data_IF_830546967607
#
_entry.id   IF_830546967607
#
_cell.length_a   1.000
_cell.length_b   1.000
_cell.length_c   1.000
_cell.angle_alpha   90.00
_cell.angle_beta   90.00
_cell.angle_gamma   90.00
#
_symmetry.space_group_name_H-M   'P 1'
#
loop_
_entity.id
_entity.type
_entity.pdbx_description
1 polymer ?
#
# COMPACT_ATOMS: atom_id res chain seq x y z
N UNK A 1 -22.15 -2.93 14.70
CA UNK A 1 -21.37 -1.81 13.79
C UNK A 1 -19.87 -2.55 13.83
N UNK A 2 -19.24 -2.20 12.26
CA UNK A 2 -18.12 -2.65 12.05
C UNK A 2 -17.03 -2.35 12.74
N UNK A 3 -16.15 -2.97 13.59
CA UNK A 3 -15.45 -2.54 14.75
C UNK A 3 -14.34 -2.36 13.44
N UNK A 4 -14.20 -0.85 12.78
CA UNK A 4 -13.66 -0.90 11.72
C UNK A 4 -12.38 -0.27 12.47
N UNK A 5 -11.36 -0.68 12.63
CA UNK A 5 -9.82 -0.92 13.12
C UNK A 5 -8.98 -1.49 12.70
N UNK A 6 -8.27 -1.11 11.77
CA UNK A 6 -7.07 -1.75 11.24
C UNK A 6 -5.81 -2.66 11.62
N UNK A 7 -5.82 -2.00 12.84
CA UNK A 7 -5.20 -2.69 13.99
C UNK A 7 -5.52 -4.09 14.84
N UNK A 8 -7.04 -4.55 14.26
CA UNK A 8 -7.26 -5.99 14.59
C UNK A 8 -5.92 -7.02 14.11
N UNK A 9 -4.55 -6.96 13.21
CA UNK A 9 -3.52 -7.59 12.77
C UNK A 9 -3.00 -7.62 13.99
N UNK A 10 -2.74 -6.67 15.17
CA UNK A 10 -2.04 -6.95 15.72
C UNK A 10 -2.84 -6.94 17.56
N UNK A 11 -3.80 -6.03 18.01
CA UNK A 11 -4.21 -6.10 18.74
C UNK A 11 -5.83 -6.94 18.86
N UNK A 12 -6.32 -8.07 20.19
CA UNK A 12 -7.40 -8.35 20.28
C UNK A 12 -8.78 -7.83 19.85
N UNK A 13 -10.00 -8.46 19.97
CA UNK A 13 -11.45 -7.20 19.93
C UNK A 13 -11.47 -6.42 20.94
N UNK A 14 -11.19 -7.30 22.48
CA UNK A 14 -11.73 -6.74 23.10
C UNK A 14 -10.74 -5.18 23.88
N UNK A 15 -9.77 -5.60 23.06
CA UNK A 15 -8.60 -3.86 23.17
C UNK A 15 -8.72 -3.07 22.26
N UNK A 16 -9.82 -3.49 21.02
CA UNK A 16 -9.90 -2.82 20.14
C UNK A 16 -11.67 -2.20 20.60
N UNK A 17 -12.56 -2.43 21.10
CA UNK A 17 -13.42 -2.11 21.47
C UNK A 17 -12.82 -0.94 22.83
N UNK A 18 -12.30 -1.02 23.83
CA UNK A 18 -11.87 -0.37 24.98
C UNK A 18 -11.30 1.15 24.04
N UNK A 19 -10.31 0.62 23.00
CA UNK A 19 -9.32 2.14 22.70
C UNK A 19 -10.64 2.60 22.11
N UNK A 20 -11.88 2.35 20.89
CA UNK A 20 -12.57 2.92 20.46
C UNK A 20 -13.44 4.01 21.05
N UNK A 21 -13.97 2.98 22.38
CA UNK A 21 -15.36 4.22 23.38
C UNK A 21 -14.40 4.84 24.15
N UNK A 22 -12.95 5.11 23.99
CA UNK A 22 -12.48 6.09 24.56
C UNK A 22 -11.93 7.40 24.06
N UNK A 23 -11.98 8.25 24.28
CA UNK A 23 -11.48 10.14 23.41
C UNK A 23 -10.17 9.91 23.19
N UNK A 24 -10.24 9.45 21.95
CA UNK A 24 -8.55 9.97 21.57
C UNK A 24 -7.84 11.17 21.58
N UNK A 25 -6.23 11.07 22.47
CA UNK A 25 -5.78 12.31 22.82
C UNK A 25 -4.86 12.72 21.45
N UNK A 26 -5.00 13.95 21.33
CA UNK A 26 -4.02 14.77 20.23
C UNK A 26 -2.17 14.55 20.17
N UNK A 27 -2.29 13.32 19.51
CA UNK A 27 -0.63 13.25 19.11
C UNK A 27 0.21 14.11 19.54
N UNK A 28 -0.22 15.48 18.72
CA UNK A 28 0.45 16.87 19.39
C UNK A 28 0.87 17.31 20.07
N UNK A 29 -0.13 17.05 21.14
CA UNK A 29 0.04 17.15 22.55
C UNK A 29 1.48 16.82 23.15
N UNK A 30 2.14 15.34 23.02
CA UNK A 30 3.51 14.73 22.84
C UNK A 30 4.23 15.92 22.95
N UNK A 31 4.13 16.56 21.79
CA UNK A 31 5.21 17.16 21.26
C UNK A 31 5.75 18.40 21.95
N UNK A 32 4.87 19.33 22.76
CA UNK A 32 5.19 20.14 23.73
C UNK A 32 5.43 19.68 25.02
N UNK A 33 5.28 18.44 25.55
CA UNK A 33 5.39 17.84 26.81
C UNK A 33 6.96 17.45 27.08
N UNK A 34 7.43 16.64 25.82
CA UNK A 34 8.68 15.59 26.04
C UNK A 34 10.06 16.74 25.86
N UNK A 35 10.49 16.10 26.96
CA UNK A 35 11.80 16.31 27.33
C UNK A 35 12.55 15.69 26.35
N UNK A 36 12.85 14.84 25.68
CA UNK A 36 13.54 13.81 24.49
C UNK A 36 13.41 14.28 23.00
N UNK A 37 12.35 15.25 22.63
CA UNK A 37 12.20 15.74 21.76
C UNK A 37 13.23 15.93 20.78
N UNK A 38 13.87 17.00 21.55
CA UNK A 38 15.29 17.50 20.51
C UNK A 38 16.03 16.73 20.22
N UNK A 39 15.95 15.32 20.96
CA UNK A 39 16.70 13.74 21.06
C UNK A 39 16.36 13.66 19.57
N UNK A 40 14.95 13.20 19.54
CA UNK A 40 14.07 12.68 18.28
C UNK A 40 14.39 13.15 17.48
N UNK A 41 14.08 14.92 17.22
CA UNK A 41 13.72 15.61 16.13
C UNK A 41 15.87 16.03 15.73
N UNK A 42 16.48 15.94 16.64
CA UNK A 42 17.86 15.43 15.91
C UNK A 42 18.20 14.08 15.34
N UNK A 43 17.56 13.02 15.89
CA UNK A 43 17.85 11.72 15.04
C UNK A 43 17.18 11.75 13.69
N UNK A 44 15.61 12.54 13.65
CA UNK A 44 14.87 12.27 12.80
C UNK A 44 15.66 13.06 11.36
N UNK A 45 16.15 14.29 11.80
CA UNK A 45 16.87 14.91 10.92
C UNK A 45 18.26 14.78 10.22
N UNK A 46 19.03 13.81 11.19
CA UNK A 46 20.10 13.07 11.21
C UNK A 46 19.78 11.98 9.61
N UNK A 47 19.23 11.09 10.05
CA UNK A 47 18.04 10.38 9.54
C UNK A 47 17.66 11.12 7.97
N UNK A 48 17.28 11.87 7.89
CA UNK A 48 16.79 12.29 6.83
C UNK A 48 18.04 13.56 5.25
N UNK A 49 19.23 13.86 6.34
CA UNK A 49 19.82 14.16 6.27
C UNK A 49 20.48 13.16 5.18
N UNK A 50 21.10 12.29 6.10
CA UNK A 50 21.50 10.78 5.36
C UNK A 50 21.44 10.10 4.73
N UNK A 51 19.78 10.42 4.12
CA UNK A 51 18.70 9.69 3.43
C UNK A 51 18.88 10.38 1.78
N UNK A 52 19.05 11.70 2.04
CA UNK A 52 19.23 12.29 1.44
C UNK A 52 20.71 12.76 0.38
N UNK A 53 21.68 12.70 1.35
CA UNK A 53 23.22 12.20 0.85
C UNK A 53 23.37 10.94 0.35
N UNK A 54 22.84 9.76 1.01
CA UNK A 54 23.06 8.59 0.37
C UNK A 54 22.49 8.15 -1.13
N UNK A 55 21.07 8.98 -1.17
CA UNK A 55 20.32 9.21 -2.56
C UNK A 55 21.09 9.87 -3.33
N UNK A 56 21.66 10.52 -3.00
CA UNK A 56 22.48 11.56 -4.04
C UNK A 56 23.47 10.62 -4.29
N UNK A 57 24.59 10.56 -3.67
CA UNK A 57 25.88 9.38 -3.87
C UNK A 57 25.44 8.35 -4.63
N UNK A 58 23.75 7.95 -4.53
CA UNK A 58 23.95 6.74 -5.17
C UNK A 58 23.14 7.22 -6.62
N UNK A 59 23.15 8.20 -6.95
CA UNK A 59 22.67 8.88 -8.42
C UNK A 59 24.20 9.00 -8.67
N UNK A 60 25.07 8.68 -8.51
CA UNK A 60 26.59 8.79 -8.97
C UNK A 60 26.87 7.36 -9.47
N UNK A 61 25.96 6.42 -9.19
CA UNK A 61 26.37 4.78 -9.58
C UNK A 61 25.51 4.85 -10.18
N UNK A 62 24.20 5.37 -10.67
CA UNK A 62 23.01 5.34 -11.24
C UNK A 62 23.25 4.67 -13.08
N UNK A 63 24.35 5.32 -13.79
CA UNK A 63 24.70 5.24 -14.83
C UNK A 63 25.17 3.41 -14.89
N UNK A 64 25.88 3.43 -14.02
CA UNK A 64 26.40 1.66 -14.08
C UNK A 64 25.49 0.58 -13.71
N UNK A 65 24.36 1.59 -12.89
CA UNK A 65 23.23 0.13 -12.54
C UNK A 65 21.67 0.22 -13.45
N UNK A 66 21.69 1.43 -13.95
CA UNK A 66 20.79 2.30 -15.06
C UNK A 66 20.11 0.54 -15.80
N UNK A 67 21.12 0.18 -16.27
CA UNK A 67 20.73 -1.06 -17.54
C UNK A 67 19.94 -2.53 -16.74
N UNK A 68 20.17 -2.53 -15.60
CA UNK A 68 19.76 -3.36 -14.22
C UNK A 68 18.10 -2.92 -13.98
N UNK A 69 18.31 -1.48 -13.70
CA UNK A 69 16.90 -0.84 -12.94
C UNK A 69 15.78 -1.06 -14.18
N UNK A 70 16.16 -0.46 -15.83
CA UNK A 70 15.77 -0.83 -16.74
C UNK A 70 15.16 -2.15 -17.03
N UNK A 71 16.02 -3.60 -16.33
CA UNK A 71 15.27 -4.79 -17.01
C UNK A 71 14.64 -5.14 -16.12
N UNK A 72 14.64 -4.23 -14.01
CA UNK A 72 13.63 -4.91 -13.48
C UNK A 72 12.19 -4.27 -13.61
N UNK A 73 11.81 -3.22 -14.58
CA UNK A 73 10.36 -2.55 -15.19
C UNK A 73 9.79 -3.81 -15.42
N UNK A 74 10.19 -4.31 -16.50
CA UNK A 74 9.35 -5.22 -17.36
C UNK A 74 8.74 -6.05 -15.66
N UNK A 75 9.24 -6.34 -14.69
CA UNK A 75 8.58 -7.05 -13.88
C UNK A 75 7.46 -6.74 -12.96
N UNK A 76 7.56 -5.08 -12.78
CA UNK A 76 6.77 -4.45 -12.19
C UNK A 76 4.91 -4.75 -12.35
N UNK A 77 4.31 -4.80 -13.28
CA UNK A 77 3.50 -5.36 -13.78
C UNK A 77 3.22 -6.59 -13.15
N UNK A 78 4.01 -7.78 -13.73
CA UNK A 78 3.75 -9.06 -13.21
C UNK A 78 3.79 -9.15 -11.29
N UNK A 79 4.59 -8.61 -10.84
CA UNK A 79 4.22 -8.30 -9.40
C UNK A 79 3.36 -8.07 -8.61
N UNK A 80 2.70 -7.00 -9.28
CA UNK A 80 1.71 -5.91 -9.12
C UNK A 80 0.41 -7.24 -9.09
N UNK A 81 0.47 -8.00 -10.48
CA UNK A 81 -0.87 -9.10 -11.03
C UNK A 81 -0.73 -10.27 -9.76
N UNK A 82 1.00 -10.72 -9.68
CA UNK A 82 0.81 -11.87 -8.37
C UNK A 82 0.24 -11.92 -6.89
N UNK A 83 0.64 -10.50 -6.81
CA UNK A 83 0.32 -9.69 -5.05
C UNK A 83 -1.17 -10.03 -4.73
N UNK A 84 -1.98 -9.01 -6.26
CA UNK A 84 -3.15 -8.59 -6.09
C UNK A 84 -4.20 -10.06 -6.50
N UNK A 85 -4.01 -10.97 -7.02
CA UNK A 85 -4.24 -12.02 -7.42
C UNK A 85 -4.28 -12.71 -6.00
N UNK A 86 -2.87 -13.07 -5.47
CA UNK A 86 -3.22 -13.84 -4.06
C UNK A 86 -3.64 -12.71 -2.90
N UNK A 87 -4.02 -11.75 -2.50
CA UNK A 87 -4.46 -11.17 -1.52
C UNK A 87 -5.92 -11.21 -2.39
N UNK A 88 -6.81 -11.44 -3.50
CA UNK A 88 -8.29 -11.56 -3.48
C UNK A 88 -8.23 -13.28 -3.01
N UNK A 89 -7.50 -13.88 -3.57
CA UNK A 89 -7.39 -15.77 -2.99
C UNK A 89 -7.59 -15.90 -1.57
N UNK A 90 -6.71 -15.01 -0.87
CA UNK A 90 -6.61 -15.12 0.47
C UNK A 90 -8.07 -14.30 0.95
N UNK A 91 -8.37 -13.30 0.51
CA UNK A 91 -9.88 -13.05 1.35
C UNK A 91 -10.28 -14.22 1.16
N UNK A 92 -11.15 -14.52 -0.68
CA UNK A 92 -12.01 -15.56 -0.99
C UNK A 92 -12.01 -16.37 0.45
N UNK A 93 -10.85 -17.40 0.63
CA UNK A 93 -10.90 -18.63 1.41
C UNK A 93 -11.20 -18.28 2.88
N UNK A 94 -10.00 -16.41 3.17
CA UNK A 94 -10.50 -16.78 4.86
C UNK A 94 -11.88 -15.78 4.83
N UNK A 95 -13.09 -15.59 3.89
CA UNK A 95 -14.22 -15.00 3.13
C UNK A 95 -14.23 -13.61 4.54
N UNK A 96 -13.24 -12.73 4.36
CA UNK A 96 -12.64 -11.47 4.60
C UNK A 96 -12.80 -10.21 3.44
N UNK A 97 -13.03 -9.32 3.47
CA UNK A 97 -12.59 -8.42 2.75
C UNK A 97 -11.87 -6.78 2.79
N UNK A 98 -10.05 -7.01 2.42
CA UNK A 98 -8.86 -6.27 2.90
C UNK A 98 -8.49 -7.16 3.71
N UNK A 99 -9.47 -7.34 5.08
CA UNK A 99 -8.46 -7.60 6.28
C UNK A 99 -9.60 -8.53 7.18
N UNK A 100 -9.12 -9.60 8.00
CA UNK A 100 -10.28 -9.71 9.51
C UNK A 100 -11.28 -8.75 9.72
N UNK A 101 -10.79 -7.86 9.83
CA UNK A 101 -11.76 -6.19 10.61
C UNK A 101 -13.40 -6.52 9.30
N UNK A 102 -12.83 -6.61 8.49
CA UNK A 102 -14.13 -6.70 7.23
C UNK A 102 -14.62 -7.87 7.06
N UNK A 103 -15.58 -8.26 7.81
CA UNK A 103 -15.69 -9.92 7.29
C UNK A 103 -16.97 -9.72 5.96
N UNK A 104 -16.89 -10.39 5.44
CA UNK A 104 -17.84 -10.47 4.12
C UNK A 104 -19.39 -10.62 4.32
N UNK A 105 -20.07 -11.51 5.19
CA UNK A 105 -20.95 -11.48 5.99
C UNK A 105 -21.78 -9.90 6.28
N UNK A 106 -20.59 -8.91 6.85
CA UNK A 106 -21.15 -7.86 7.32
C UNK A 106 -21.44 -6.73 5.95
N UNK A 107 -20.34 -7.34 4.97
CA UNK A 107 -20.60 -6.26 4.03
C UNK A 107 -21.69 -6.31 2.97
N UNK A 108 -21.71 -7.75 2.70
CA UNK A 108 -22.56 -8.89 1.39
C UNK A 108 -23.74 -9.22 1.89
N UNK A 109 -23.63 -9.61 2.84
CA UNK A 109 -24.79 -10.48 3.81
C UNK A 109 -25.06 -11.69 3.00
N UNK A 110 -26.00 -11.63 2.54
CA UNK A 110 -26.94 -12.80 1.94
C UNK A 110 -25.65 -13.09 0.54
N UNK A 111 -25.09 -12.20 -0.36
CA UNK A 111 -24.11 -13.00 -1.33
C UNK A 111 -23.14 -12.98 -0.81
N UNK A 112 -22.32 -12.99 0.63
CA UNK A 112 -21.22 -13.80 0.87
C UNK A 112 -20.92 -15.32 0.01
N UNK A 113 -21.31 -15.99 -0.11
CA UNK A 113 -20.96 -17.09 -0.54
C UNK A 113 -20.55 -17.08 -2.26
N UNK A 114 -21.80 -16.06 -2.77
CA UNK A 114 -20.92 -15.71 -4.16
C UNK A 114 -19.95 -14.76 -4.17
N UNK A 115 -19.81 -14.22 -3.52
CA UNK A 115 -18.73 -13.23 -4.12
C UNK A 115 -17.58 -13.60 -3.12
N UNK A 116 -17.44 -14.39 -1.73
CA UNK A 116 -16.08 -15.29 -1.55
C UNK A 116 -15.99 -15.83 -3.28
N UNK A 117 -16.75 -16.93 -3.74
CA UNK A 117 -16.00 -17.80 -4.39
C UNK A 117 -15.58 -16.81 -5.61
N UNK A 118 -16.60 -15.36 -6.17
CA UNK A 118 -16.57 -14.58 -7.11
C UNK A 118 -14.63 -14.20 -6.66
N UNK A 119 -14.10 -13.88 -5.99
CA UNK A 119 -13.25 -13.68 -5.20
C UNK A 119 -11.72 -14.00 -5.48
N UNK A 120 -11.86 -15.50 -5.19
CA UNK A 120 -11.25 -16.46 -5.50
C UNK A 120 -10.90 -16.88 -6.42
N UNK A 121 -12.10 -17.15 -7.71
CA UNK A 121 -12.24 -16.97 -9.00
C UNK A 121 -11.59 -15.57 -9.84
N UNK A 122 -11.35 -14.99 -9.34
CA UNK A 122 -10.39 -13.68 -9.72
C UNK A 122 -9.37 -13.53 -9.08
N UNK A 123 -8.84 -14.42 -7.90
CA UNK A 123 -7.69 -14.16 -7.55
C UNK A 123 -6.73 -15.13 -8.35
N UNK A 124 -7.24 -16.84 -9.14
CA UNK A 124 -6.67 -17.27 -9.96
C UNK A 124 -6.44 -16.73 -11.15
N UNK A 125 -7.37 -15.97 -11.66
CA UNK A 125 -7.73 -15.65 -13.12
C UNK A 125 -6.23 -14.53 -13.36
N UNK A 126 -6.16 -13.50 -11.84
CA UNK A 126 -4.97 -12.79 -11.77
C UNK A 126 -3.35 -13.50 -11.75
N UNK A 127 -3.40 -14.89 -10.94
CA UNK A 127 -2.25 -15.32 -10.62
C UNK A 127 -1.48 -15.80 -11.89
N UNK A 128 -2.91 -16.48 -13.00
CA UNK A 128 -2.25 -16.96 -13.89
C UNK A 128 -2.38 -16.31 -15.07
N UNK A 129 -3.13 -14.92 -14.76
CA UNK A 129 -2.97 -13.77 -16.14
C UNK A 129 -3.66 -14.02 -17.31
N UNK A 130 -4.71 -14.86 -16.90
CA UNK A 130 -5.89 -15.18 -17.74
C UNK A 130 -6.85 -14.19 -17.59
N UNK A 131 -7.68 -13.42 -19.20
CA UNK A 131 -8.66 -12.49 -18.62
C UNK A 131 -8.50 -11.11 -17.89
N UNK A 132 -7.35 -10.58 -17.43
CA UNK A 132 -6.77 -10.09 -16.15
C UNK A 132 -7.59 -8.39 -16.24
N UNK A 133 -7.75 -8.14 -17.65
CA UNK A 133 -8.22 -6.64 -17.50
C UNK A 133 -10.02 -7.10 -16.70
N UNK A 134 -10.73 -7.64 -17.48
CA UNK A 134 -11.96 -8.16 -16.90
C UNK A 134 -12.03 -8.55 -15.39
N UNK A 135 -10.77 -9.54 -14.90
CA UNK A 135 -10.58 -9.81 -13.31
C UNK A 135 -10.49 -8.84 -12.49
N UNK A 136 -9.51 -7.58 -13.02
CA UNK A 136 -9.44 -6.34 -12.72
C UNK A 136 -10.68 -5.59 -12.65
N UNK A 137 -11.54 -5.44 -13.42
CA UNK A 137 -12.79 -4.70 -13.47
C UNK A 137 -13.91 -5.25 -12.72
N UNK A 138 -13.68 -6.39 -12.49
CA UNK A 138 -14.92 -6.85 -11.46
C UNK A 138 -14.47 -6.59 -10.14
N UNK A 139 -12.78 -6.76 -9.66
CA UNK A 139 -12.57 -6.81 -8.53
C UNK A 139 -12.45 -4.90 -8.12
N UNK A 140 -12.32 -4.20 -9.04
CA UNK A 140 -13.01 -2.86 -9.01
C UNK A 140 -14.33 -2.62 -8.32
N UNK A 141 -15.02 -3.49 -9.27
CA UNK A 141 -16.61 -3.56 -8.67
C UNK A 141 -16.95 -3.71 -7.53
N UNK A 142 -16.33 -4.77 -6.86
CA UNK A 142 -16.28 -5.74 -5.70
C UNK A 142 -15.85 -4.23 -4.79
N UNK A 143 -14.81 -3.15 -5.00
CA UNK A 143 -14.34 -2.27 -4.36
C UNK A 143 -14.93 -1.14 -4.04
N UNK A 144 -15.82 -0.92 -5.42
CA UNK A 144 -16.87 0.20 -5.26
C UNK A 144 -18.10 -0.29 -4.59
N UNK A 145 -18.45 -1.53 -4.31
CA UNK A 145 -19.47 -1.65 -4.07
C UNK A 145 -19.53 -1.78 -2.17
N UNK A 146 -18.32 -2.14 -1.98
CA UNK A 146 -17.60 -2.36 -0.40
C UNK A 146 -17.49 -0.83 -0.01
N UNK A 147 -17.35 0.46 -1.16
CA UNK A 147 -16.81 1.82 -0.54
C UNK A 147 -18.33 2.29 0.04
N UNK A 148 -19.57 2.15 -0.67
CA UNK A 148 -20.97 2.23 -0.34
C UNK A 148 -21.22 1.94 0.71
N UNK A 149 -20.79 0.77 1.57
CA UNK A 149 -20.97 0.39 3.12
C UNK A 149 -19.85 0.78 4.03
N UNK A 150 -18.67 1.21 3.13
CA UNK A 150 -17.15 1.19 4.33
C UNK A 150 -17.23 2.92 4.44
N UNK A 151 -17.90 3.58 3.38
CA UNK A 151 -17.78 5.28 3.36
C UNK A 151 -16.05 5.25 2.99
N UNK A 152 -15.68 6.72 3.72
CA UNK A 152 -14.67 7.00 3.87
C UNK A 152 -13.55 6.24 4.02
N UNK A 153 -14.05 5.35 5.35
CA UNK A 153 -12.91 4.23 6.12
C UNK A 153 -11.91 3.28 4.33
N UNK A 154 -13.09 3.41 3.13
CA UNK A 154 -12.33 2.57 2.18
C UNK A 154 -11.09 2.75 1.64
N UNK A 155 -10.31 4.25 1.77
CA UNK A 155 -9.43 4.69 1.69
C UNK A 155 -8.41 4.41 2.40
N UNK A 156 -8.51 3.72 3.70
CA UNK A 156 -7.51 2.96 3.81
C UNK A 156 -7.08 2.09 3.00
N UNK A 157 -7.70 1.65 2.17
CA UNK A 157 -7.75 0.27 1.20
C UNK A 157 -7.19 0.59 -0.51
N UNK A 158 -7.37 1.94 -0.64
CA UNK A 158 -6.84 2.25 -1.71
C UNK A 158 -5.45 1.94 -2.87
N UNK A 159 -4.90 1.43 -2.04
CA UNK A 159 -3.76 0.79 -2.51
C UNK A 159 -4.68 -0.47 -3.48
N UNK A 160 -5.42 -1.10 -3.38
CA UNK A 160 -5.93 -2.06 -4.16
C UNK A 160 -6.90 -1.54 -5.14
N UNK A 161 -7.61 0.00 -5.24
CA UNK A 161 -8.22 0.27 -6.05
C UNK A 161 -7.29 0.58 -7.01
N UNK A 162 -5.36 1.06 -6.60
CA UNK A 162 -4.63 1.69 -7.68
C UNK A 162 -4.36 -0.18 -8.35
N UNK A 163 -4.09 -0.79 -7.66
CA UNK A 163 -3.83 -2.39 -7.88
C UNK A 163 -4.56 -2.59 -9.04
N UNK A 164 -5.87 -3.04 -9.13
CA UNK A 164 -6.92 -3.18 -9.92
C UNK A 164 -6.58 -2.13 -10.97
N UNK A 165 -6.80 -1.18 -11.07
CA UNK A 165 -7.02 0.50 -12.12
C UNK A 165 -5.50 0.03 -13.06
N UNK A 166 -4.55 -0.58 -12.38
CA UNK A 166 -2.93 -0.86 -13.31
C UNK A 166 -3.42 -1.72 -14.32
N UNK A 167 -4.20 -2.70 -13.22
CA UNK A 167 -4.43 -4.19 -13.74
C UNK A 167 -5.12 -4.30 -15.44
N UNK A 168 -6.21 -3.72 -14.79
CA UNK A 168 -7.15 -2.61 -15.89
C UNK A 168 -6.68 -2.52 -16.91
N UNK A 169 -5.61 -1.31 -17.06
CA UNK A 169 -5.16 -0.39 -18.14
C UNK A 169 -4.24 -1.43 -18.95
N UNK A 170 -3.15 -2.07 -17.79
CA UNK A 170 -1.92 -2.83 -18.54
C UNK A 170 -2.51 -4.19 -18.68
N UNK A 171 -2.99 -4.84 -18.51
CA UNK A 171 -3.86 -6.21 -18.62
C UNK A 171 -2.40 -6.93 -17.86
N UNK A 172 -2.33 -8.55 -18.29
CA UNK A 172 -1.55 -9.50 -17.73
C UNK A 172 -0.13 -9.92 -18.05
N UNK A 173 0.07 -8.82 -19.21
CA UNK A 173 1.96 -8.75 -19.86
C UNK A 173 2.47 -10.04 -20.37
N UNK A 174 3.38 -9.77 -20.58
CA UNK A 174 4.42 -11.06 -20.72
C UNK A 174 4.43 -12.63 -20.10
N UNK A 175 4.44 -12.27 -18.69
CA UNK A 175 4.48 -13.37 -17.65
C UNK A 175 3.04 -13.89 -17.56
N UNK A 176 1.89 -13.97 -18.59
CA UNK A 176 0.54 -14.29 -18.39
C UNK A 176 0.47 -15.19 -19.38
N UNK A 177 -0.71 -16.83 -18.95
CA UNK A 177 -1.11 -17.34 -19.68
C UNK A 177 -1.84 -16.73 -21.05
N UNK A 178 -2.13 -15.40 -21.01
CA UNK A 178 -2.56 -14.58 -22.15
C UNK A 178 -1.67 -14.16 -23.27
N UNK A 179 -0.74 -14.17 -22.20
CA UNK A 179 0.33 -13.89 -23.63
C UNK A 179 0.54 -15.46 -24.59
N UNK A 180 0.22 -16.77 -23.73
CA UNK A 180 0.94 -17.68 -24.35
C UNK A 180 -0.71 -18.00 -25.71
N UNK A 181 -1.87 -17.86 -24.76
CA UNK A 181 -3.37 -18.38 -25.49
C UNK A 181 -3.95 -17.43 -25.93
N UNK A 182 -4.73 -17.18 -26.82
CA UNK A 182 -5.02 -15.90 -26.92
C UNK A 182 -6.66 -16.49 -26.91
N UNK A 183 -7.47 -17.54 -26.49
CA UNK A 183 -8.50 -17.38 -25.63
C UNK A 183 -8.67 -16.76 -24.27
N UNK A 184 -6.94 -17.13 -23.77
CA UNK A 184 -7.25 -16.27 -22.21
C UNK A 184 -6.70 -14.59 -21.96
N UNK A 185 -6.83 -13.78 -23.72
CA UNK A 185 -7.07 -12.50 -24.01
C UNK A 185 -8.66 -11.56 -23.32
N UNK A 186 -8.20 -10.96 -22.81
CA UNK A 186 -9.57 -10.06 -22.59
C UNK A 186 -10.05 -9.27 -24.13
N UNK A 187 -11.19 -9.11 -24.23
CA UNK A 187 -11.74 -8.86 -25.61
C UNK A 187 -10.70 -7.50 -26.00
N UNK A 188 -11.02 -7.45 -27.76
CA UNK A 188 -9.91 -6.29 -27.67
C UNK A 188 -10.59 -5.05 -27.70
N UNK A 189 -12.08 -4.79 -27.21
CA UNK A 189 -12.91 -3.14 -27.50
C UNK A 189 -12.14 -2.50 -25.53
N UNK A 190 -12.06 -4.03 -24.68
CA UNK A 190 -11.62 -3.37 -23.61
C UNK A 190 -9.95 -2.71 -24.17
N UNK A 191 -9.53 -3.58 -24.38
CA UNK A 191 -7.63 -3.53 -24.65
C UNK A 191 -7.65 -2.27 -25.42
N UNK A 192 -8.45 -1.80 -26.31
CA UNK A 192 -8.35 -0.51 -27.12
C UNK A 192 -8.26 0.62 -26.75
N UNK A 193 -9.15 0.47 -25.77
CA UNK A 193 -9.67 1.52 -24.95
C UNK A 193 -8.73 2.03 -24.22
N UNK A 194 -8.27 0.70 -23.26
CA UNK A 194 -7.18 0.86 -22.12
C UNK A 194 -5.84 1.71 -22.70
N UNK A 195 -5.63 1.61 -24.30
CA UNK A 195 -4.07 2.11 -24.53
C UNK A 195 -3.85 3.14 -24.33
N UNK A 196 -5.03 4.29 -24.58
CA UNK A 196 -5.12 5.70 -24.23
C UNK A 196 -4.78 5.98 -22.59
N UNK A 197 -5.20 5.10 -21.91
CA UNK A 197 -4.78 5.09 -20.33
C UNK A 197 -3.35 4.91 -19.82
N UNK A 198 -2.48 4.41 -20.53
CA UNK A 198 -1.59 3.10 -20.46
C UNK A 198 -0.20 4.46 -19.65
N UNK A 199 -0.28 5.64 -20.10
CA UNK A 199 0.55 6.67 -19.59
C UNK A 199 0.08 6.85 -17.81
N UNK A 200 -0.73 6.93 -17.58
CA UNK A 200 -1.66 7.09 -16.10
C UNK A 200 -1.49 5.68 -15.34
N UNK A 201 -1.14 4.25 -15.78
CA UNK A 201 -1.36 3.12 -14.87
C UNK A 201 -0.74 3.78 -13.91
N UNK A 202 0.63 3.65 -13.62
CA UNK A 202 1.69 3.86 -12.93
C UNK A 202 1.54 4.96 -11.81
N UNK A 203 1.51 6.23 -12.41
CA UNK A 203 0.85 7.34 -11.88
C UNK A 203 -0.50 7.33 -10.66
N UNK A 204 -1.27 6.35 -11.30
CA UNK A 204 -2.46 5.91 -10.21
C UNK A 204 -2.33 5.38 -9.37
N UNK A 205 -1.67 4.36 -9.90
CA UNK A 205 -1.31 3.31 -8.79
C UNK A 205 -0.64 3.40 -7.94
N UNK A 206 0.82 4.52 -8.06
CA UNK A 206 1.35 4.88 -7.00
C UNK A 206 0.33 6.35 -6.40
N UNK A 207 -0.36 7.07 -6.93
CA UNK A 207 -1.18 8.10 -5.95
C UNK A 207 -1.81 7.31 -4.65
N UNK A 208 -2.88 6.33 -5.74
CA UNK A 208 -3.53 5.21 -4.49
C UNK A 208 -2.79 4.68 -3.99
N UNK A 209 -1.69 4.58 -3.93
CA UNK A 209 -0.96 3.62 -3.00
C UNK A 209 -0.15 4.46 -1.71
N UNK A 210 -0.17 5.82 -2.06
CA UNK A 210 0.37 6.57 -1.38
C UNK A 210 -0.87 7.33 -0.26
N UNK A 211 -1.95 7.40 -0.84
CA UNK A 211 -3.00 8.03 -0.15
C UNK A 211 -3.29 6.84 0.62
N UNK A 212 -3.41 5.58 0.07
CA UNK A 212 -3.66 4.42 1.25
C UNK A 212 -2.80 4.67 2.35
N UNK A 213 -1.22 5.02 2.29
CA UNK A 213 -1.04 4.72 3.32
C UNK A 213 -0.94 6.37 4.60
N UNK A 214 -1.25 7.11 3.68
CA UNK A 214 -1.56 8.90 4.42
C UNK A 214 -2.57 8.27 5.21
N UNK A 215 -3.60 7.72 4.53
CA UNK A 215 -5.51 8.06 5.20
C UNK A 215 -4.90 7.11 6.32
N UNK A 216 -4.49 5.44 6.21
CA UNK A 216 -4.19 5.07 7.49
C UNK A 216 -3.32 5.30 8.41
N UNK A 217 -2.68 5.73 8.31
CA UNK A 217 -2.01 6.57 9.01
C UNK A 217 -2.46 7.79 9.88
N UNK A 218 -3.52 8.30 9.49
CA UNK A 218 -4.38 9.78 9.94
C UNK A 218 -5.27 9.00 10.57
N UNK A 219 -5.78 7.45 9.73
CA UNK A 219 -7.14 7.29 10.88
C UNK A 219 -6.87 6.70 11.75
N UNK A 220 -5.68 5.91 11.97
CA UNK A 220 -5.53 5.45 13.05
C UNK A 220 -4.90 5.74 14.39
N UNK A 221 -3.55 7.11 13.93
CA UNK A 221 -2.55 7.47 14.54
C UNK A 221 -2.89 8.75 15.02
N UNK A 222 -3.98 9.44 14.15
CA UNK A 222 -4.62 10.34 14.71
C UNK A 222 -5.99 10.75 14.89
N UNK A 223 -6.78 10.30 14.52
CA UNK A 223 -8.40 9.65 14.51
C UNK A 223 -8.57 9.11 15.81
N UNK A 224 -7.99 7.66 15.69
CA UNK A 224 -8.29 6.57 16.98
C UNK A 224 -6.82 6.77 17.72
N UNK A 225 -5.92 7.67 18.21
CA UNK A 225 -4.75 7.74 18.75
C UNK A 225 -4.91 6.74 19.66
N UNK A 226 -5.58 6.41 20.66
CA UNK A 226 -5.86 5.14 21.57
C UNK A 226 -5.57 3.38 21.11
N UNK A 227 -5.85 3.63 19.37
CA UNK A 227 -5.36 2.47 19.45
C UNK A 227 -4.05 2.53 19.22
N UNK A 228 -3.53 3.00 18.36
CA UNK A 228 -1.70 3.20 18.31
C UNK A 228 -0.96 3.22 20.05
N UNK A 229 -1.85 3.74 20.70
CA UNK A 229 -1.67 3.58 22.13
C UNK A 229 -1.62 2.69 23.06
N UNK A 230 -2.57 1.36 22.37
CA UNK A 230 -2.80 0.23 22.83
C UNK A 230 -2.10 -1.04 22.38
N UNK A 231 -1.58 -0.38 20.83
CA UNK A 231 -0.18 -1.00 20.70
C UNK A 231 1.13 -1.21 21.16
N UNK A 232 1.17 0.32 21.35
CA UNK A 232 2.40 0.64 22.31
C UNK A 232 2.60 -0.10 23.74
N UNK A 233 1.31 -0.36 24.01
CA UNK A 233 0.95 -0.68 25.26
C UNK A 233 1.69 -2.19 25.39
N UNK A 234 0.72 -3.07 24.24
CA UNK A 234 0.99 -4.61 24.20
C UNK A 234 2.23 -4.80 23.87
N UNK A 235 2.57 -4.13 23.26
CA UNK A 235 4.68 -4.58 22.53
C UNK A 235 5.82 -3.90 23.49
N UNK A 236 5.45 -3.26 24.43
CA UNK A 236 6.36 -2.64 25.32
C UNK A 236 7.26 -1.36 24.64
N UNK A 237 6.55 -1.06 23.76
CA UNK A 237 7.48 -0.09 23.04
C UNK A 237 8.58 0.70 23.44
N UNK A 238 7.98 1.09 24.62
CA UNK A 238 8.55 2.28 25.38
C UNK A 238 9.71 1.23 26.52
N UNK A 239 10.05 0.05 26.42
CA UNK A 239 11.17 -0.60 26.32
C UNK A 239 12.37 0.11 25.53
N UNK A 240 11.76 -0.28 24.43
CA UNK A 240 13.25 -0.07 23.52
C UNK A 240 13.17 1.61 22.88
N UNK A 241 12.55 2.59 23.07
CA UNK A 241 11.99 3.89 22.99
C UNK A 241 11.84 4.80 24.24
N UNK A 242 12.41 4.81 25.26
CA UNK A 242 12.14 5.89 26.29
C UNK A 242 11.60 7.05 26.15
N UNK A 243 10.17 7.23 25.13
CA UNK A 243 9.96 8.10 24.95
C UNK A 243 8.28 7.59 25.72
N UNK A 244 8.18 9.17 25.69
CA UNK A 244 6.33 9.51 25.85
C UNK A 244 5.55 8.29 25.42
N UNK A 245 4.48 7.72 25.33
CA UNK A 245 3.84 6.59 24.34
C UNK A 245 3.52 7.35 23.32
N UNK A 246 2.41 8.40 23.71
CA UNK A 246 1.75 9.29 22.56
C UNK A 246 3.15 10.09 21.75
N UNK A 247 4.01 10.26 22.35
CA UNK A 247 5.35 10.55 21.39
C UNK A 247 6.08 9.63 20.34
N UNK A 248 6.08 8.29 20.79
CA UNK A 248 6.11 7.56 19.96
C UNK A 248 5.29 7.05 18.77
N UNK A 249 3.99 6.93 19.15
CA UNK A 249 2.53 7.51 18.24
C UNK A 249 2.74 8.53 17.18
N UNK A 250 3.20 9.99 17.59
CA UNK A 250 3.26 10.69 16.86
C UNK A 250 4.34 10.61 15.55
N UNK A 251 5.81 10.07 16.66
CA UNK A 251 6.88 9.84 15.50
C UNK A 251 6.33 8.93 14.04
N UNK A 252 5.40 7.86 15.01
CA UNK A 252 4.54 6.91 13.81
C UNK A 252 4.02 7.30 12.71
N UNK A 253 2.72 8.25 13.00
CA UNK A 253 2.21 9.55 11.90
C UNK A 253 2.87 10.10 11.46
N UNK A 254 3.75 10.53 11.58
CA UNK A 254 4.82 11.72 10.70
C UNK A 254 5.68 10.65 9.47
N UNK A 255 6.47 9.70 10.31
CA UNK A 255 7.18 8.96 9.52
C UNK A 255 6.24 7.91 8.22
N UNK A 256 5.66 7.82 8.69
CA UNK A 256 4.00 6.87 7.61
C UNK A 256 3.22 8.09 6.72
N UNK A 257 3.03 9.39 7.40
CA UNK A 257 2.35 10.08 6.36
C UNK A 257 3.09 10.85 5.43
N UNK A 258 4.51 10.97 5.82
CA UNK A 258 5.70 11.43 4.94
C UNK A 258 6.08 10.67 4.31
N UNK A 259 6.02 9.36 4.38
CA UNK A 259 6.58 8.24 3.26
C UNK A 259 5.17 8.81 2.24
N UNK A 260 4.01 8.30 2.75
CA UNK A 260 3.16 8.37 1.76
C UNK A 260 2.85 9.20 0.60
N UNK A 261 3.03 10.67 1.45
CA UNK A 261 3.29 12.33 0.74
C UNK A 261 4.19 11.95 -0.37
N UNK A 262 5.82 11.52 -0.08
CA UNK A 262 6.70 11.18 -1.16
C UNK A 262 6.41 10.24 -2.02
N UNK A 263 5.72 9.20 -1.89
CA UNK A 263 4.82 8.42 -2.78
C UNK A 263 3.92 9.35 -3.79
N UNK A 264 2.77 9.97 -3.64
CA UNK A 264 1.62 10.80 -4.14
C UNK A 264 2.63 11.55 -4.89
N UNK A 265 3.78 12.40 -4.39
CA UNK A 265 4.52 13.66 -4.91
C UNK A 265 5.17 12.88 -6.09
N UNK A 266 6.41 12.03 -5.34
CA UNK A 266 6.91 11.10 -6.73
C UNK A 266 8.27 11.95 -6.34
N UNK A 267 8.60 12.00 -5.06
CA UNK A 267 10.01 12.40 -4.72
C UNK A 267 10.58 11.14 -3.81
N UNK A 268 12.13 10.86 -4.74
CA UNK A 268 12.75 9.65 -4.43
C UNK A 268 12.09 7.93 -4.34
N UNK A 269 11.50 8.34 -5.01
CA UNK A 269 10.16 7.05 -5.51
C UNK A 269 10.80 5.83 -5.15
N UNK A 270 11.63 5.54 -5.50
CA UNK A 270 12.38 4.20 -5.27
C UNK A 270 12.76 3.50 -3.95
N UNK A 271 13.62 4.64 -2.93
CA UNK A 271 13.90 4.59 -1.58
C UNK A 271 12.80 4.97 -0.74
N UNK A 272 11.93 5.57 -0.99
CA UNK A 272 10.34 5.47 -0.29
C UNK A 272 9.78 4.29 -0.44
N UNK A 273 9.86 3.26 -1.72
CA UNK A 273 8.80 2.35 -1.56
C UNK A 273 9.50 1.59 -1.13
N UNK A 274 11.17 1.45 -0.95
CA UNK A 274 11.85 0.68 -0.20
C UNK A 274 11.50 0.62 1.28
N UNK A 275 11.91 2.34 1.69
CA UNK A 275 11.12 1.99 3.07
C UNK A 275 9.84 1.50 3.60
N UNK A 276 9.20 1.60 2.73
CA UNK A 276 8.14 1.14 2.88
C UNK A 276 7.72 -0.09 3.12
N UNK A 277 8.21 -1.18 2.14
CA UNK A 277 8.72 -2.20 2.49
C UNK A 277 9.17 -2.40 3.65
N UNK A 278 10.27 -2.12 3.99
CA UNK A 278 11.08 -2.24 4.99
C UNK A 278 10.40 -2.38 6.57
N UNK A 279 9.63 -0.83 6.48
CA UNK A 279 8.58 -0.65 7.53
C UNK A 279 7.69 -1.55 7.98
N UNK A 280 6.98 -2.17 6.62
CA UNK A 280 6.15 -3.54 6.67
C UNK A 280 6.10 -4.26 7.45
N UNK A 281 7.71 -4.71 6.75
CA UNK A 281 9.19 -5.91 7.39
C UNK A 281 9.02 -5.85 9.01
N UNK A 282 9.50 -4.95 9.57
CA UNK A 282 9.21 -4.63 10.72
C UNK A 282 8.56 -5.13 11.21
N UNK A 283 7.45 -3.96 11.27
CA UNK A 283 5.51 -4.33 11.98
C UNK A 283 5.02 -5.99 11.80
N UNK A 284 5.56 -6.83 10.56
CA UNK A 284 5.23 -8.00 11.19
C UNK A 284 6.10 -8.46 11.50
N UNK A 285 7.59 -8.27 11.77
CA UNK A 285 8.83 -8.90 12.37
C UNK A 285 8.17 -9.22 14.46
N UNK A 286 8.07 -7.90 14.33
CA UNK A 286 8.02 -6.73 15.73
C UNK A 286 6.87 -7.63 16.20
N UNK A 287 5.95 -7.10 15.66
CA UNK A 287 4.24 -7.00 15.79
C UNK A 287 3.53 -8.65 15.68
N UNK A 288 4.35 -9.29 14.94
CA UNK A 288 3.65 -10.19 14.42
C UNK A 288 2.49 -10.75 13.62
N UNK A 289 2.03 -9.77 12.44
CA UNK A 289 1.23 -8.90 12.04
C UNK A 289 1.30 -10.56 10.82
N UNK A 290 -0.26 -10.39 10.83
CA UNK A 290 -0.83 -11.10 9.38
C UNK A 290 -0.39 -10.84 8.50
N UNK A 291 0.91 -11.35 7.80
CA UNK A 291 1.59 -11.50 6.08
C UNK A 291 0.37 -11.28 5.09
N UNK A 292 -0.51 -12.04 5.26
CA UNK A 292 -1.66 -11.82 3.73
C UNK A 292 -2.42 -10.91 3.26
N UNK A 293 -2.69 -9.98 4.81
CA UNK A 293 -3.49 -8.75 4.64
C UNK A 293 -1.91 -7.73 3.86
N UNK A 294 -0.72 -7.63 4.10
CA UNK A 294 -0.09 -6.65 3.22
C UNK A 294 0.46 -6.78 1.62
N UNK A 295 -0.06 -8.57 1.57
CA UNK A 295 0.75 -8.52 0.18
C UNK A 295 0.38 -7.65 -1.16
N UNK A 296 -0.46 -7.15 -1.04
CA UNK A 296 -0.74 -5.93 -2.05
C UNK A 296 0.43 -4.61 -1.50
N UNK A 297 0.58 -4.48 -0.44
CA UNK A 297 1.06 -3.13 0.20
C UNK A 297 2.89 -3.62 -0.71
N UNK A 298 3.12 -4.93 -0.55
CA UNK A 298 4.28 -5.53 -0.46
C UNK A 298 4.65 -5.24 -1.92
N UNK A 299 3.74 -5.90 -3.05
CA UNK A 299 3.42 -5.73 -4.25
C UNK A 299 3.64 -4.43 -5.11
N UNK A 300 2.92 -3.71 -4.28
CA UNK A 300 3.00 -2.09 -5.22
C UNK A 300 4.41 -1.83 -4.94
N UNK A 301 4.90 -1.70 -3.37
CA UNK A 301 5.94 -1.07 -2.78
C UNK A 301 6.94 -1.78 -4.24
N UNK A 302 7.14 -2.92 -4.09
CA UNK A 302 8.64 -3.83 -5.13
C UNK A 302 7.96 -3.59 -6.63
N UNK A 303 7.19 -3.24 -6.56
CA UNK A 303 6.75 -2.97 -7.92
C UNK A 303 7.28 -1.31 -8.74
N UNK A 304 7.20 -0.37 -7.60
CA UNK A 304 7.43 0.63 -7.49
C UNK A 304 9.26 0.93 -7.75
N UNK A 305 9.35 0.21 -7.00
CA UNK A 305 11.24 0.00 -6.83
C UNK A 305 11.31 -0.53 -8.22
N UNK A 306 10.56 -1.01 -8.68
CA UNK A 306 10.97 -2.11 -10.29
C UNK A 306 10.82 -0.97 -11.53
N UNK A 307 9.76 -0.07 -11.37
CA UNK A 307 9.13 0.72 -12.40
C UNK A 307 10.16 1.89 -12.41
N UNK A 308 10.21 2.56 -10.82
CA UNK A 308 10.74 4.18 -10.71
C UNK A 308 10.08 5.25 -11.02
N UNK A 309 10.40 6.26 -11.21
CA UNK A 309 9.62 7.37 -11.47
C UNK A 309 9.15 7.68 -13.05
N UNK A 310 7.97 8.28 -12.93
CA UNK A 310 6.82 8.34 -13.97
C UNK A 310 6.80 9.89 -14.43
N UNK A 311 6.50 10.65 -15.20
CA UNK A 311 6.24 11.75 -16.11
C UNK A 311 5.64 12.50 -15.13
N UNK A 312 4.93 11.95 -14.35
CA UNK A 312 3.70 12.58 -13.68
C UNK A 312 4.27 13.11 -11.80
N UNK A 313 5.64 12.56 -11.65
CA UNK A 313 6.12 12.49 -10.88
C UNK A 313 7.39 13.28 -10.49
N UNK A 314 7.56 14.37 -9.41
CA UNK A 314 8.41 15.35 -9.20
C UNK A 314 9.66 15.11 -9.83
N UNK A 315 10.09 13.70 -9.33
CA UNK A 315 11.32 13.28 -9.63
C UNK A 315 11.73 13.05 -11.21
N UNK A 316 10.73 12.95 -11.96
CA UNK A 316 10.87 12.25 -13.07
C UNK A 316 10.55 14.09 -14.21
N UNK A 317 10.05 15.12 -13.32
CA UNK A 317 9.62 16.17 -14.38
C UNK A 317 10.82 17.97 -14.03
N UNK A 318 11.54 17.58 -12.70
CA UNK A 318 11.89 18.18 -12.22
C UNK A 318 13.47 18.01 -11.75
N UNK A 319 13.76 16.86 -11.43
CA UNK A 319 15.23 16.31 -11.10
C UNK A 319 15.25 15.11 -11.77
N UNK A 320 14.92 14.66 -12.44
CA UNK A 320 15.95 13.73 -13.61
C UNK A 320 15.59 13.84 -15.16
N UNK A 321 16.65 14.69 -15.76
CA UNK A 321 16.66 15.13 -17.09
C UNK A 321 16.90 13.69 -17.63
N UNK A 322 16.62 12.79 -18.42
CA UNK A 322 16.30 11.14 -18.99
C UNK A 322 15.81 11.57 -20.21
N UNK A 323 16.33 10.98 -20.71
CA UNK A 323 16.29 10.77 -22.22
C UNK A 323 16.69 8.79 -22.73
N UNK A 324 16.90 8.21 -21.70
CA UNK A 324 17.23 6.91 -21.52
C UNK A 324 16.31 6.19 -20.73
N UNK A 325 15.73 6.32 -19.65
CA UNK A 325 14.46 6.17 -19.09
C UNK A 325 13.28 6.19 -19.67
N UNK A 326 12.84 4.60 -20.41
CA UNK A 326 11.17 5.24 -21.60
C UNK A 326 10.52 5.28 -20.58
N UNK A 327 9.66 6.20 -20.19
CA UNK A 327 8.32 6.45 -19.31
C UNK A 327 7.42 5.35 -20.65
N UNK A 328 7.05 5.01 -19.96
CA UNK A 328 5.80 3.72 -20.46
C UNK A 328 4.64 4.40 -21.41
#
# INVERSE_FOLDING_TARGET
MIASAHEVYVLDEAAIEAAMATTSPDPFSAYFGNEYQFFFWGLVSFVAVSTILAASAFRLFEPTIGPLLMRLKRYARFIVRLTAGATLLTFGYYGVLYGPELPLPEIFGAWTPTVQTLLICLGIALILGTYTRIAALVALGVYIAASLVLGAYVLTYASHFGAYLLLLILGGGEWSLAALWRFARSPEWLRVKSRQLRALAFPIMRVAFGVGIMYAAVYAKYIHSELALAVVAKYGLTDYFPFDPLFIVLGALIVEFLAGLMIVLGVEIRWTALFLVFWLTMGHLFMHEEWWVHLVLYGLGLAIVCHGYDRYSLEGKYLKRKEWEPVL
#
